data_IF_560965896669
#
_entry.id   IF_560965896669
#
_cell.length_a   1.000
_cell.length_b   1.000
_cell.length_c   1.000
_cell.angle_alpha   90.00
_cell.angle_beta   90.00
_cell.angle_gamma   90.00
#
_symmetry.space_group_name_H-M   'P 1'
#
loop_
_entity.id
_entity.type
_entity.pdbx_description
1 polymer ?
#
# COMPACT_ATOMS: atom_id res chain seq x y z
N UNK A 1 16.13 7.97 15.55
CA UNK A 1 17.07 7.03 14.84
C UNK A 1 16.64 5.42 15.23
N UNK A 2 16.90 4.85 13.83
CA UNK A 2 16.85 3.37 14.06
C UNK A 2 18.45 3.08 14.64
N UNK A 3 18.41 1.94 15.72
CA UNK A 3 19.65 2.30 16.10
C UNK A 3 20.40 0.34 15.01
N UNK A 4 21.03 -0.29 14.26
CA UNK A 4 21.18 -1.38 14.18
C UNK A 4 21.64 -2.54 14.91
N UNK A 5 21.09 -3.21 15.12
CA UNK A 5 21.22 -4.44 16.34
C UNK A 5 22.41 -5.29 15.62
N UNK A 6 23.75 -5.03 15.85
CA UNK A 6 24.81 -5.97 15.06
C UNK A 6 25.43 -6.21 13.55
N UNK A 7 26.09 -6.73 13.20
CA UNK A 7 26.60 -6.89 12.22
C UNK A 7 25.92 -6.96 10.86
N UNK A 8 25.25 -6.48 10.24
CA UNK A 8 24.19 -7.53 9.26
C UNK A 8 22.87 -6.35 9.22
N UNK A 9 22.25 -6.06 7.75
CA UNK A 9 21.51 -5.12 7.59
C UNK A 9 20.07 -5.09 8.43
N UNK A 10 20.17 -4.30 9.12
CA UNK A 10 19.03 -4.11 10.33
C UNK A 10 17.86 -4.29 9.61
N UNK A 11 16.29 -5.05 10.24
CA UNK A 11 15.39 -5.11 9.97
C UNK A 11 14.85 -3.77 9.66
N UNK A 12 14.15 -3.19 8.64
CA UNK A 12 13.12 -1.97 8.96
C UNK A 12 12.20 -2.26 10.25
N UNK A 13 11.53 -3.34 9.95
CA UNK A 13 10.86 -3.54 11.08
C UNK A 13 11.06 -5.15 12.38
N UNK A 14 12.13 -4.15 13.18
CA UNK A 14 12.45 -5.68 13.89
C UNK A 14 11.55 -6.31 14.87
N UNK A 15 11.96 -7.60 15.07
CA UNK A 15 11.25 -8.26 15.99
C UNK A 15 11.14 -7.70 18.30
N UNK A 16 11.10 -8.70 18.24
CA UNK A 16 11.48 -8.74 20.18
C UNK A 16 12.88 -8.68 19.95
N UNK A 17 13.70 -9.97 19.79
CA UNK A 17 14.85 -10.34 19.44
C UNK A 17 14.98 -9.48 18.13
N UNK A 18 16.08 -8.47 18.27
CA UNK A 18 15.91 -7.14 16.99
C UNK A 18 17.28 -8.06 15.86
N UNK A 19 17.26 -8.68 15.88
CA UNK A 19 17.72 -10.03 15.04
C UNK A 19 16.86 -10.70 14.40
N UNK A 20 15.51 -10.80 14.48
CA UNK A 20 14.72 -11.54 13.61
C UNK A 20 13.69 -9.98 13.24
N UNK A 21 12.75 -10.52 12.34
CA UNK A 21 11.60 -9.39 11.62
C UNK A 21 10.94 -9.84 12.60
N UNK A 22 9.81 -8.65 12.93
CA UNK A 22 8.93 -8.99 13.41
C UNK A 22 7.58 -9.63 12.91
N UNK A 23 6.72 -10.34 13.65
CA UNK A 23 6.23 -11.32 12.96
C UNK A 23 4.82 -10.43 12.13
N UNK A 24 4.14 -10.81 10.88
CA UNK A 24 3.34 -9.83 10.27
C UNK A 24 2.11 -10.02 11.03
N UNK A 25 1.67 -10.98 11.99
CA UNK A 25 0.26 -11.04 12.55
C UNK A 25 0.39 -9.75 13.48
N UNK A 26 1.30 -9.98 14.50
CA UNK A 26 1.57 -9.05 15.75
C UNK A 26 1.58 -7.55 14.83
N UNK A 27 2.59 -7.20 13.69
CA UNK A 27 2.45 -5.78 12.86
C UNK A 27 1.06 -5.51 12.94
N UNK A 28 0.23 -6.02 12.33
CA UNK A 28 -0.99 -6.10 11.73
C UNK A 28 -1.74 -5.49 13.17
N UNK A 29 -1.76 -6.10 14.36
CA UNK A 29 -2.34 -5.91 15.12
C UNK A 29 -2.23 -4.34 15.87
N UNK A 30 -0.79 -3.92 16.44
CA UNK A 30 -0.44 -2.73 16.23
C UNK A 30 -0.46 -1.76 15.19
N UNK A 31 -1.02 -2.04 14.25
CA UNK A 31 -1.28 -1.01 13.67
C UNK A 31 -2.83 -1.06 13.31
N UNK A 32 -3.36 -1.74 13.22
CA UNK A 32 -4.90 -2.11 13.48
C UNK A 32 -5.16 -1.29 15.08
N UNK A 33 -4.89 -1.45 16.02
CA UNK A 33 -4.99 -0.18 17.19
C UNK A 33 -4.61 0.99 17.01
N UNK A 34 -3.78 1.29 16.41
CA UNK A 34 -3.74 2.73 15.54
C UNK A 34 -4.36 2.94 14.76
N UNK A 35 -4.97 2.36 14.32
CA UNK A 35 -6.45 3.17 13.23
C UNK A 35 -5.91 2.97 11.92
N UNK A 36 -4.89 1.81 11.16
CA UNK A 36 -4.23 1.81 10.39
C UNK A 36 -4.39 0.01 9.87
N UNK A 37 -5.83 -0.26 9.75
CA UNK A 37 -6.34 -1.63 9.36
C UNK A 37 -5.51 -1.81 7.77
N UNK A 38 -5.02 -3.09 7.64
CA UNK A 38 -3.68 -3.04 6.66
C UNK A 38 -4.57 -3.26 5.34
N UNK A 39 -5.55 -3.87 5.40
CA UNK A 39 -6.49 -3.80 3.76
C UNK A 39 -7.07 -2.74 3.58
N UNK A 40 -7.85 -2.28 4.18
CA UNK A 40 -8.22 -0.31 3.72
C UNK A 40 -6.87 0.77 3.91
N UNK A 41 -6.20 0.61 4.18
CA UNK A 41 -5.00 1.32 4.03
C UNK A 41 -4.27 0.88 2.72
N UNK A 42 -4.22 -0.15 2.72
CA UNK A 42 -3.55 -0.26 1.30
C UNK A 42 -4.26 -0.11 0.09
N UNK A 43 -5.74 -0.29 0.19
CA UNK A 43 -6.42 -0.33 -1.06
C UNK A 43 -6.72 1.16 -0.73
N UNK A 44 -6.93 2.11 -0.45
CA UNK A 44 -6.36 4.05 -0.04
C UNK A 44 -5.12 4.03 -1.31
N UNK A 45 -4.46 3.58 -0.26
CA UNK A 45 -2.66 3.56 -0.99
C UNK A 45 -2.82 3.32 -2.71
N UNK A 46 -3.55 2.21 -3.23
CA UNK A 46 -3.79 1.59 -4.49
C UNK A 46 -4.40 2.64 -5.12
N UNK A 47 -5.22 3.06 -4.80
CA UNK A 47 -6.18 4.24 -5.32
C UNK A 47 -5.55 5.48 -5.77
N UNK A 48 -4.70 5.97 -4.76
CA UNK A 48 -4.01 7.96 -5.13
C UNK A 48 -3.10 7.27 -5.83
N UNK A 49 -2.01 6.17 -5.75
CA UNK A 49 -1.15 5.63 -6.35
C UNK A 49 -1.80 5.81 -7.78
N UNK A 50 -2.84 5.08 -7.85
CA UNK A 50 -3.56 4.87 -9.64
C UNK A 50 -4.21 6.37 -10.26
N UNK A 51 -4.22 6.91 -9.34
CA UNK A 51 -4.07 8.22 -9.73
C UNK A 51 -3.33 9.68 -9.87
N UNK A 52 -1.79 9.01 -9.53
CA UNK A 52 -0.95 9.77 -9.64
C UNK A 52 -0.05 8.84 -10.90
N UNK A 53 -0.10 7.79 -11.03
CA UNK A 53 1.58 6.99 -11.44
C UNK A 53 0.33 6.08 -13.17
N UNK A 54 0.94 6.05 -14.08
CA UNK A 54 0.63 5.40 -14.86
C UNK A 54 0.68 3.93 -14.38
N UNK A 55 -0.16 2.98 -15.24
CA UNK A 55 -0.66 1.44 -14.83
C UNK A 55 0.59 0.68 -14.85
N UNK A 56 1.65 1.10 -16.30
CA UNK A 56 2.58 0.03 -16.71
C UNK A 56 3.83 0.80 -14.99
N UNK A 57 3.29 2.28 -15.15
CA UNK A 57 4.89 2.37 -13.97
C UNK A 57 4.65 1.47 -12.81
N UNK A 58 3.07 1.72 -12.46
CA UNK A 58 2.33 1.27 -10.97
C UNK A 58 2.87 -0.33 -11.31
N UNK A 59 2.74 -1.09 -12.32
CA UNK A 59 2.79 -2.50 -12.17
C UNK A 59 4.48 -2.82 -11.95
N UNK A 60 5.71 -1.93 -12.46
CA UNK A 60 6.92 -2.56 -12.62
C UNK A 60 6.84 -1.79 -11.03
N UNK A 61 6.70 -1.22 -10.52
CA UNK A 61 6.99 -0.20 -9.26
C UNK A 61 6.86 -1.26 -7.76
N UNK A 62 5.75 -2.07 -8.11
CA UNK A 62 4.64 -2.73 -7.31
C UNK A 62 4.72 -4.04 -7.23
N UNK A 63 5.63 -4.56 -8.37
CA UNK A 63 5.19 -5.86 -8.94
C UNK A 63 3.98 -6.40 -9.07
N UNK A 64 2.95 -6.23 -9.29
CA UNK A 64 1.44 -6.41 -9.78
C UNK A 64 1.12 -6.94 -11.43
N UNK A 65 0.67 -7.28 -11.92
CA UNK A 65 0.31 -7.54 -13.22
C UNK A 65 -0.44 -6.68 -14.07
N UNK A 66 0.18 -5.83 -15.05
CA UNK A 66 -0.43 -5.05 -15.72
C UNK A 66 -2.04 -4.36 -16.00
N UNK A 67 -2.63 -6.03 -16.25
CA UNK A 67 -3.92 -5.89 -16.49
C UNK A 67 -4.38 -5.66 -14.55
N UNK A 68 -4.04 -5.81 -13.79
CA UNK A 68 -4.19 -5.68 -12.27
C UNK A 68 -4.20 -4.13 -11.85
N UNK A 69 -2.76 -3.34 -12.02
CA UNK A 69 -2.91 -2.15 -12.05
C UNK A 69 -3.75 -1.07 -13.22
N UNK A 70 -4.45 -1.74 -14.22
CA UNK A 70 -5.72 -1.15 -14.84
C UNK A 70 -6.83 -1.37 -14.53
N UNK A 71 -7.01 -2.43 -13.53
CA UNK A 71 -7.96 -2.44 -12.61
C UNK A 71 -7.90 -1.39 -11.96
N UNK A 72 -7.23 -1.06 -11.11
CA UNK A 72 -6.68 -0.15 -9.86
C UNK A 72 -6.86 1.52 -10.69
N UNK A 73 -5.93 1.52 -11.60
CA UNK A 73 -6.41 2.69 -12.22
C UNK A 73 -8.19 3.27 -12.69
N UNK A 74 -9.05 2.17 -13.06
CA UNK A 74 -10.28 2.44 -13.24
C UNK A 74 -11.47 2.59 -11.67
N UNK A 75 -10.51 2.08 -10.61
CA UNK A 75 -11.18 2.14 -9.40
C UNK A 75 -10.93 3.91 -9.57
N UNK A 76 -9.28 4.32 -9.73
CA UNK A 76 -9.32 5.55 -9.13
C UNK A 76 -10.10 6.61 -10.09
N UNK A 77 -10.54 6.36 -10.97
CA UNK A 77 -11.37 6.98 -12.03
C UNK A 77 -12.57 6.47 -12.04
N UNK A 78 -12.98 6.08 -11.72
CA UNK A 78 -14.50 5.44 -11.19
C UNK A 78 -15.57 6.89 -10.35
N UNK A 79 -14.80 7.04 -9.13
CA UNK A 79 -15.56 8.03 -8.55
C UNK A 79 -15.48 9.40 -9.35
N UNK A 80 -14.47 10.19 -10.24
CA UNK A 80 -14.63 11.15 -11.25
C UNK A 80 -15.53 10.66 -12.09
N UNK A 81 -16.15 9.70 -12.98
CA UNK A 81 -16.46 9.13 -13.65
C UNK A 81 -18.02 9.15 -13.42
N UNK A 82 -18.12 8.90 -12.26
CA UNK A 82 -19.89 9.19 -11.76
C UNK A 82 -20.59 10.20 -11.47
N UNK A 83 -19.28 11.20 -10.87
CA UNK A 83 -19.53 13.14 -10.82
C UNK A 83 -20.04 13.72 -12.09
N UNK A 84 -18.97 13.14 -13.24
CA UNK A 84 -19.11 13.80 -14.44
C UNK A 84 -20.80 13.59 -15.08
N UNK A 85 -20.76 12.40 -15.28
CA UNK A 85 -22.24 11.73 -15.55
C UNK A 85 -23.13 12.16 -15.28
N UNK A 86 -23.11 12.44 -13.89
CA UNK A 86 -24.24 13.25 -12.83
C UNK A 86 -24.18 14.78 -13.74
N UNK A 87 -22.79 15.40 -13.53
CA UNK A 87 -23.09 16.72 -14.17
C UNK A 87 -23.45 17.45 -15.62
N UNK A 88 -23.20 16.37 -16.40
CA UNK A 88 -23.89 16.40 -17.61
C UNK A 88 -25.59 15.59 -18.09
N UNK A 89 -26.16 16.76 -17.90
CA UNK A 89 -27.37 16.13 -18.54
C UNK A 89 -27.79 16.46 -20.13
#
# INVERSE_FOLDING_TARGET
MIRPAGPGPAYLFPGRPPSRPRHPHSLRDVLTEHGLPIRPARNTAMITAAGELPPMVMSDLFGIDPGTAQKWAHCAQAGWADYLAHVHP
#
